data_IF_634260427574
#
_entry.id   IF_634260427574
#
_cell.length_a   1.000
_cell.length_b   1.000
_cell.length_c   1.000
_cell.angle_alpha   90.00
_cell.angle_beta   90.00
_cell.angle_gamma   90.00
#
_symmetry.space_group_name_H-M   'P 1'
#
loop_
_entity.id
_entity.type
_entity.pdbx_description
1 polymer ?
#
# COMPACT_ATOMS: atom_id res chain seq x y z
N UNK A 1 0.70 -9.75 8.89
CA UNK A 1 0.13 -9.56 7.80
C UNK A 1 -0.68 -8.33 7.39
N UNK A 2 -0.87 -7.88 6.79
CA UNK A 2 -1.48 -5.87 6.56
C UNK A 2 -3.24 -6.59 6.65
N UNK A 3 -3.46 -5.77 7.49
CA UNK A 3 -4.75 -5.32 7.28
C UNK A 3 -5.52 -4.01 7.12
N UNK A 4 -6.61 -4.27 6.69
CA UNK A 4 -7.50 -2.96 5.99
C UNK A 4 -7.31 -1.88 7.17
N UNK A 5 -7.17 -0.74 6.82
CA UNK A 5 -6.59 0.71 7.87
C UNK A 5 -5.50 0.85 8.73
N UNK A 6 -4.36 -0.02 8.54
CA UNK A 6 -3.28 -0.71 8.77
C UNK A 6 -2.23 0.79 8.43
N UNK A 7 -1.50 1.26 9.19
CA UNK A 7 -0.20 2.39 8.29
C UNK A 7 0.33 1.10 7.65
N UNK A 8 1.32 1.36 6.43
CA UNK A 8 1.98 0.95 5.17
C UNK A 8 2.59 1.82 4.51
N UNK A 9 4.15 0.90 4.56
CA UNK A 9 5.57 1.57 3.67
C UNK A 9 4.72 0.70 2.02
N UNK A 10 4.68 1.73 1.07
CA UNK A 10 5.02 1.34 0.13
C UNK A 10 6.18 0.99 -0.80
N UNK A 11 6.71 -0.28 -1.31
CA UNK A 11 7.94 -0.58 -1.65
C UNK A 11 7.82 -0.94 -2.87
N UNK A 12 9.15 -1.02 -3.85
CA UNK A 12 9.43 -1.47 -5.44
C UNK A 12 9.60 -3.33 -5.25
N UNK A 13 9.88 -3.87 -6.07
CA UNK A 13 10.45 -4.98 -5.88
C UNK A 13 11.59 -5.17 -5.33
N UNK A 14 12.91 -3.89 -5.15
CA UNK A 14 13.59 -4.11 -4.78
C UNK A 14 14.04 -4.07 -3.34
N UNK A 15 12.89 -3.70 -2.62
CA UNK A 15 12.21 -3.19 -1.49
C UNK A 15 12.47 -1.84 -0.89
N UNK A 16 12.71 -1.17 -2.38
CA UNK A 16 12.56 1.03 -2.35
C UNK A 16 11.69 1.09 -1.47
N UNK A 17 11.61 2.30 -0.88
CA UNK A 17 10.92 2.80 -0.67
C UNK A 17 10.00 3.90 -1.45
N UNK A 18 9.02 4.00 -1.51
CA UNK A 18 8.32 4.61 -2.58
C UNK A 18 6.72 5.73 -1.82
N UNK A 19 6.23 5.18 -0.65
CA UNK A 19 5.38 6.34 -0.26
C UNK A 19 5.16 5.30 1.20
N UNK A 20 4.43 5.90 1.92
CA UNK A 20 3.66 5.80 3.45
C UNK A 20 2.17 6.07 3.22
N UNK A 21 1.63 5.56 3.84
CA UNK A 21 0.16 5.34 3.55
C UNK A 21 -0.95 4.57 4.42
N UNK A 22 -1.73 4.72 4.01
CA UNK A 22 -3.49 3.87 4.92
C UNK A 22 -3.54 2.80 4.10
N UNK A 23 -4.15 1.30 4.58
CA UNK A 23 -4.28 0.33 3.76
C UNK A 23 -5.59 0.46 3.80
N UNK A 24 -6.11 -0.03 2.65
CA UNK A 24 -7.71 -0.01 2.12
C UNK A 24 -8.28 -1.36 2.62
N UNK A 25 -7.00 -2.23 1.95
CA UNK A 25 -7.99 -3.51 1.72
C UNK A 25 -6.64 -4.30 2.80
N UNK A 26 -7.04 -5.62 3.06
CA UNK A 26 -6.35 -6.34 3.47
C UNK A 26 -5.11 -7.17 2.71
N UNK A 27 -3.77 -7.82 3.37
CA UNK A 27 -2.64 -8.28 2.16
C UNK A 27 -3.33 -9.31 0.96
N UNK A 28 -4.29 -10.10 1.78
CA UNK A 28 -4.68 -11.31 0.72
C UNK A 28 -5.59 -10.66 -0.22
N UNK A 29 -6.59 -9.58 0.28
CA UNK A 29 -7.42 -8.39 -0.60
C UNK A 29 -6.54 -8.31 -2.02
N UNK A 30 -5.30 -7.38 -1.40
CA UNK A 30 -4.79 -6.56 -2.62
C UNK A 30 -4.19 -7.09 -3.47
N UNK A 31 -3.66 -8.70 -3.47
CA UNK A 31 -3.34 -9.72 -4.36
C UNK A 31 -4.16 -10.24 -5.41
N UNK A 32 -5.67 -10.45 -4.77
CA UNK A 32 -6.59 -10.93 -5.71
C UNK A 32 -7.41 -9.69 -6.22
N UNK A 33 -7.61 -8.49 -6.01
CA UNK A 33 -7.83 -7.29 -6.46
C UNK A 33 -7.59 -7.02 -7.44
N UNK A 34 -8.27 -6.47 -8.64
CA UNK A 34 -7.77 -6.42 -10.28
C UNK A 34 -8.19 -4.64 -10.40
N UNK A 35 -8.96 -4.14 -9.80
CA UNK A 35 -9.42 -2.80 -9.91
C UNK A 35 -9.53 -2.47 -8.68
N UNK A 36 -9.61 -0.63 -8.72
CA UNK A 36 -10.07 -0.19 -7.34
C UNK A 36 -8.54 0.31 -6.37
N UNK A 37 -8.74 1.18 -5.17
CA UNK A 37 -7.51 1.55 -4.39
C UNK A 37 -6.75 0.72 -3.38
N UNK A 38 -6.01 0.34 -3.29
CA UNK A 38 -5.51 -0.97 -2.67
C UNK A 38 -4.84 0.40 -1.03
N UNK A 39 -4.21 1.44 -1.12
CA UNK A 39 -3.73 2.02 -0.24
C UNK A 39 -3.99 3.72 -0.53
N UNK A 40 -4.34 3.97 0.76
CA UNK A 40 -4.52 5.69 0.26
C UNK A 40 -3.23 6.45 0.63
N UNK A 41 -2.33 7.02 -0.09
CA UNK A 41 -0.93 7.60 0.15
C UNK A 41 -1.08 9.25 0.80
N UNK A 42 -0.71 9.23 2.17
CA UNK A 42 -0.30 9.88 2.62
C UNK A 42 0.77 11.24 2.08
N UNK A 43 1.86 10.49 2.15
CA UNK A 43 3.43 11.45 1.45
C UNK A 43 3.96 9.84 0.48
N UNK A 44 4.33 10.68 -0.85
CA UNK A 44 5.13 9.75 -1.75
C UNK A 44 6.80 10.61 -1.64
N UNK A 45 7.76 9.47 -1.75
CA UNK A 45 8.99 10.00 -1.82
C UNK A 45 9.68 10.94 -2.78
N UNK A 46 8.87 11.02 -3.74
CA UNK A 46 9.13 11.75 -5.15
C UNK A 46 7.77 12.52 -5.44
N UNK A 47 7.88 13.61 -6.01
CA UNK A 47 7.00 14.52 -6.90
C UNK A 47 6.52 14.23 -7.73
#
# INVERSE_FOLDING_TARGET
DVHARDEVVVVDEAGTVLAVGRAVLCGGEMRAFKRGVAVKVRRGVKS
#
